data_IF_279107964934
#
_entry.id   IF_279107964934
#
_cell.length_a   1.000
_cell.length_b   1.000
_cell.length_c   1.000
_cell.angle_alpha   90.00
_cell.angle_beta   90.00
_cell.angle_gamma   90.00
#
_symmetry.space_group_name_H-M   'P 1'
#
loop_
_entity.id
_entity.type
_entity.pdbx_description
1 polymer ?
2 non-polymer ?
3 non-polymer ?
4 water ?
#
# COMPACT_ATOMS: atom_id res chain seq x y z
N UNK A 6 -21.68 23.37 -7.02
CA UNK A 6 -20.79 23.46 -5.82
C UNK A 6 -19.38 22.99 -6.18
N UNK A 7 -18.37 23.84 -5.90
CA UNK A 7 -17.00 23.42 -6.21
C UNK A 7 -16.50 22.35 -5.23
N UNK A 8 -15.38 21.72 -5.57
CA UNK A 8 -15.03 20.44 -4.99
C UNK A 8 -13.52 20.32 -5.03
N UNK A 9 -12.92 19.82 -3.95
CA UNK A 9 -11.52 19.46 -4.10
C UNK A 9 -11.27 18.33 -5.11
N UNK A 10 -12.32 17.60 -5.48
CA UNK A 10 -12.12 16.30 -6.13
C UNK A 10 -12.57 16.36 -7.60
N UNK A 11 -11.90 15.63 -8.47
CA UNK A 11 -12.60 15.26 -9.70
C UNK A 11 -12.80 13.76 -9.91
N UNK A 12 -14.05 13.36 -10.18
CA UNK A 12 -14.42 11.99 -10.54
C UNK A 12 -14.10 11.60 -11.99
N UNK A 13 -13.73 10.35 -12.21
CA UNK A 13 -13.56 9.78 -13.54
C UNK A 13 -14.22 8.41 -13.63
N UNK A 14 -14.79 8.08 -14.79
CA UNK A 14 -14.89 6.68 -15.22
C UNK A 14 -13.68 6.18 -16.00
N UNK A 15 -13.68 4.90 -16.31
CA UNK A 15 -12.51 4.30 -16.93
C UNK A 15 -12.22 4.85 -18.32
N UNK A 16 -13.30 5.06 -19.07
CA UNK A 16 -13.27 5.80 -20.32
C UNK A 16 -12.43 7.06 -20.15
N UNK A 17 -12.86 7.92 -19.22
CA UNK A 17 -12.27 9.25 -19.15
C UNK A 17 -10.86 9.13 -18.64
N UNK A 18 -10.63 8.24 -17.67
CA UNK A 18 -9.31 8.09 -17.08
C UNK A 18 -8.29 7.61 -18.10
N UNK A 19 -8.68 6.67 -18.95
CA UNK A 19 -7.66 6.01 -19.77
C UNK A 19 -7.20 6.88 -20.94
N UNK A 20 -8.03 7.85 -21.32
CA UNK A 20 -7.61 8.85 -22.31
C UNK A 20 -6.40 9.66 -21.84
N UNK A 21 -6.05 9.55 -20.56
CA UNK A 21 -4.98 10.38 -20.02
C UNK A 21 -3.66 9.63 -19.95
N UNK A 22 -3.64 8.46 -20.56
CA UNK A 22 -2.37 7.77 -20.80
C UNK A 22 -1.40 8.53 -21.69
N UNK A 23 -1.95 9.19 -22.72
CA UNK A 23 -1.14 9.76 -23.78
C UNK A 23 -0.08 8.76 -24.23
N UNK A 24 1.18 9.17 -24.22
CA UNK A 24 2.24 8.41 -24.88
C UNK A 24 2.86 7.32 -24.00
N UNK A 25 2.46 7.27 -22.72
CA UNK A 25 3.12 6.39 -21.74
C UNK A 25 3.27 4.96 -22.27
N UNK A 26 4.51 4.49 -22.40
CA UNK A 26 4.82 3.12 -22.84
C UNK A 26 4.49 2.06 -21.80
N UNK A 27 3.94 0.93 -22.26
CA UNK A 27 3.72 -0.23 -21.41
C UNK A 27 4.98 -1.08 -21.32
N UNK A 28 5.56 -1.15 -20.14
CA UNK A 28 6.88 -1.77 -20.00
C UNK A 28 6.83 -3.02 -19.14
N UNK A 29 5.80 -3.85 -19.33
CA UNK A 29 5.56 -4.97 -18.44
C UNK A 29 4.84 -6.11 -19.16
N UNK A 30 5.38 -7.31 -19.05
CA UNK A 30 4.85 -8.49 -19.74
C UNK A 30 3.71 -9.13 -18.95
N UNK A 31 2.99 -10.01 -19.61
CA UNK A 31 1.85 -10.66 -18.97
C UNK A 31 2.37 -11.59 -17.88
N UNK A 32 3.57 -12.11 -18.10
CA UNK A 32 4.19 -12.97 -17.11
C UNK A 32 4.70 -12.17 -15.93
N UNK A 33 5.35 -11.05 -16.19
CA UNK A 33 5.79 -10.16 -15.12
C UNK A 33 4.62 -9.75 -14.24
N UNK A 34 3.51 -9.39 -14.86
CA UNK A 34 2.28 -9.10 -14.13
C UNK A 34 1.84 -10.20 -13.17
N UNK A 35 1.93 -11.44 -13.63
CA UNK A 35 1.44 -12.62 -12.91
C UNK A 35 2.16 -12.71 -11.57
N UNK A 36 3.46 -12.52 -11.59
CA UNK A 36 4.27 -12.63 -10.38
C UNK A 36 4.08 -11.50 -9.38
N UNK A 37 3.33 -10.47 -9.78
CA UNK A 37 3.04 -9.38 -8.86
C UNK A 37 1.63 -9.52 -8.29
N UNK A 38 0.77 -10.17 -9.07
CA UNK A 38 -0.65 -10.41 -8.81
C UNK A 38 -0.85 -11.26 -7.55
N UNK A 39 -1.73 -10.80 -6.68
CA UNK A 39 -2.11 -11.61 -5.51
C UNK A 39 -3.26 -12.60 -5.68
N UNK A 40 -3.28 -13.61 -4.84
CA UNK A 40 -4.32 -14.65 -4.91
C UNK A 40 -5.72 -14.06 -4.93
N UNK A 41 -6.48 -14.38 -5.97
CA UNK A 41 -7.81 -13.85 -6.16
C UNK A 41 -7.93 -12.51 -6.88
N UNK A 42 -6.82 -11.82 -7.10
CA UNK A 42 -6.82 -10.62 -7.95
C UNK A 42 -7.02 -10.89 -9.44
N UNK A 43 -7.63 -9.92 -10.14
CA UNK A 43 -8.09 -10.10 -11.51
C UNK A 43 -7.38 -9.17 -12.47
N UNK A 44 -6.48 -8.36 -11.94
CA UNK A 44 -5.78 -7.39 -12.75
C UNK A 44 -5.11 -8.06 -13.97
N UNK A 45 -5.29 -7.50 -15.16
CA UNK A 45 -4.58 -7.92 -16.36
C UNK A 45 -3.95 -6.72 -17.05
N UNK A 46 -3.34 -6.95 -18.21
CA UNK A 46 -2.58 -5.89 -18.88
C UNK A 46 -3.46 -4.76 -19.39
N UNK A 47 -4.73 -5.05 -19.66
CA UNK A 47 -5.64 -3.98 -19.99
C UNK A 47 -5.76 -3.00 -18.83
N UNK A 48 -6.09 -3.51 -17.64
CA UNK A 48 -6.20 -2.66 -16.45
C UNK A 48 -4.92 -1.87 -16.28
N UNK A 49 -3.78 -2.53 -16.47
CA UNK A 49 -2.52 -1.83 -16.34
C UNK A 49 -2.44 -0.68 -17.33
N UNK A 50 -2.95 -0.87 -18.55
CA UNK A 50 -2.81 0.14 -19.58
C UNK A 50 -3.75 1.31 -19.30
N UNK A 51 -4.98 0.99 -18.94
CA UNK A 51 -6.01 2.02 -18.90
C UNK A 51 -6.04 2.73 -17.55
N UNK A 52 -5.46 2.10 -16.52
CA UNK A 52 -5.58 2.57 -15.14
C UNK A 52 -4.22 2.95 -14.54
N UNK A 53 -3.25 2.06 -14.65
CA UNK A 53 -1.97 2.32 -14.02
C UNK A 53 -1.02 3.19 -14.83
N UNK A 54 -1.27 3.30 -16.13
CA UNK A 54 -0.34 4.05 -16.98
C UNK A 54 -0.56 5.58 -16.90
N UNK A 55 -1.81 6.01 -16.82
CA UNK A 55 -2.18 7.38 -16.49
C UNK A 55 -1.68 7.76 -15.09
N UNK A 56 -1.93 6.88 -14.11
CA UNK A 56 -1.40 7.07 -12.77
C UNK A 56 0.11 7.27 -12.79
N UNK A 57 0.81 6.43 -13.54
CA UNK A 57 2.25 6.60 -13.55
C UNK A 57 2.65 7.92 -14.20
N UNK A 58 1.84 8.40 -15.15
CA UNK A 58 2.12 9.70 -15.79
C UNK A 58 1.93 10.85 -14.82
N UNK A 59 0.75 10.88 -14.20
CA UNK A 59 0.45 11.80 -13.11
C UNK A 59 1.60 11.85 -12.10
N UNK A 60 2.16 10.71 -11.74
CA UNK A 60 3.18 10.74 -10.70
C UNK A 60 4.46 11.38 -11.22
N UNK A 61 4.75 11.18 -12.49
CA UNK A 61 6.06 11.57 -13.01
C UNK A 61 6.08 13.08 -13.22
N UNK A 62 4.90 13.60 -13.51
CA UNK A 62 4.68 15.04 -13.54
C UNK A 62 4.84 15.66 -12.15
N UNK A 63 4.24 15.03 -11.15
CA UNK A 63 4.32 15.54 -9.79
C UNK A 63 5.66 15.36 -9.12
N UNK A 64 6.43 14.35 -9.53
CA UNK A 64 7.73 14.17 -8.90
C UNK A 64 8.60 15.41 -9.11
N UNK A 65 8.66 15.87 -10.35
CA UNK A 65 9.62 16.90 -10.75
C UNK A 65 9.21 18.23 -10.11
N UNK A 66 7.91 18.52 -10.19
CA UNK A 66 7.24 19.64 -9.52
C UNK A 66 7.33 19.62 -8.00
N UNK A 67 7.20 18.44 -7.40
CA UNK A 67 7.30 18.37 -5.95
C UNK A 67 8.73 18.72 -5.55
N UNK A 68 9.69 18.39 -6.39
CA UNK A 68 11.09 18.72 -6.08
C UNK A 68 11.45 20.21 -6.16
N UNK A 69 10.77 20.97 -7.01
CA UNK A 69 10.82 22.43 -6.96
C UNK A 69 10.42 22.99 -5.58
N UNK A 70 9.40 22.42 -4.97
CA UNK A 70 8.99 22.76 -3.60
C UNK A 70 10.12 22.66 -2.58
N UNK A 71 10.77 21.50 -2.49
CA UNK A 71 11.84 21.34 -1.52
C UNK A 71 13.04 22.22 -1.86
N UNK A 72 13.15 22.61 -3.12
CA UNK A 72 14.29 23.40 -3.58
C UNK A 72 14.10 24.87 -3.21
N UNK A 73 12.84 25.33 -3.20
CA UNK A 73 12.50 26.67 -2.79
C UNK A 73 12.95 26.90 -1.35
N UNK A 74 12.67 25.89 -0.54
CA UNK A 74 13.00 25.92 0.88
C UNK A 74 14.50 25.87 1.18
N UNK A 75 15.25 25.23 0.30
CA UNK A 75 16.71 25.21 0.47
C UNK A 75 17.29 26.52 -0.04
N UNK A 76 16.69 27.11 -1.07
CA UNK A 76 17.12 28.42 -1.54
C UNK A 76 16.92 29.39 -0.38
N UNK A 77 15.69 29.45 0.11
CA UNK A 77 15.38 30.23 1.31
C UNK A 77 16.41 30.09 2.44
N UNK A 78 16.81 28.86 2.73
CA UNK A 78 17.66 28.57 3.88
C UNK A 78 19.14 28.88 3.61
N UNK A 79 19.44 29.31 2.39
CA UNK A 79 20.84 29.44 1.95
C UNK A 79 21.61 28.14 1.96
N UNK A 80 21.09 27.14 1.25
CA UNK A 80 21.64 25.79 1.34
C UNK A 80 22.29 25.32 0.04
N UNK A 81 23.34 24.49 0.17
CA UNK A 81 24.14 23.95 -0.91
C UNK A 81 23.48 23.94 -2.30
N UNK A 82 22.49 23.05 -2.51
CA UNK A 82 21.64 23.06 -3.72
C UNK A 82 21.26 21.69 -4.26
N UNK A 83 21.60 20.63 -3.52
CA UNK A 83 21.14 19.27 -3.78
C UNK A 83 21.82 18.61 -4.97
N UNK A 84 22.79 17.75 -4.69
CA UNK A 84 23.25 16.72 -5.62
C UNK A 84 22.08 16.20 -6.46
N UNK A 85 22.13 16.41 -7.78
CA UNK A 85 21.01 16.01 -8.62
C UNK A 85 20.84 14.49 -8.70
N UNK A 86 21.81 13.77 -8.13
CA UNK A 86 21.75 12.31 -8.05
C UNK A 86 21.42 11.78 -6.66
N UNK A 87 21.15 12.71 -5.73
CA UNK A 87 20.39 12.44 -4.51
C UNK A 87 19.32 13.50 -4.33
N UNK A 88 18.22 13.40 -5.10
CA UNK A 88 17.09 14.28 -4.84
C UNK A 88 16.34 13.88 -3.55
N UNK A 89 15.48 14.76 -3.08
CA UNK A 89 14.60 14.42 -1.96
C UNK A 89 13.66 13.32 -2.42
N UNK A 90 13.72 12.14 -1.78
CA UNK A 90 12.89 10.99 -2.09
C UNK A 90 11.39 11.32 -2.11
N UNK A 91 10.74 10.96 -3.20
CA UNK A 91 9.30 11.08 -3.36
C UNK A 91 8.62 9.92 -2.64
N UNK A 92 7.67 10.23 -1.74
CA UNK A 92 7.13 9.20 -0.87
C UNK A 92 5.67 8.97 -1.19
N UNK A 93 5.30 7.71 -1.42
CA UNK A 93 3.96 7.42 -1.92
C UNK A 93 3.31 6.46 -0.92
N UNK A 94 2.15 6.83 -0.42
CA UNK A 94 1.42 5.92 0.45
C UNK A 94 0.35 5.15 -0.30
N UNK A 95 0.14 3.90 0.10
CA UNK A 95 -0.93 3.08 -0.49
C UNK A 95 -1.75 2.39 0.60
N UNK A 96 -3.05 2.63 0.62
CA UNK A 96 -3.85 2.22 1.78
C UNK A 96 -5.09 1.48 1.29
N UNK A 97 -5.75 0.78 2.19
CA UNK A 97 -7.08 0.21 1.99
C UNK A 97 -7.27 -1.00 2.90
N UNK A 98 -8.49 -1.53 2.91
CA UNK A 98 -8.79 -2.76 3.62
C UNK A 98 -7.84 -3.91 3.30
N UNK A 99 -7.66 -4.79 4.28
CA UNK A 99 -7.36 -6.20 4.05
C UNK A 99 -8.18 -6.68 2.85
N UNK A 100 -7.55 -7.43 1.96
CA UNK A 100 -8.22 -8.16 0.87
C UNK A 100 -8.62 -7.33 -0.33
N UNK A 101 -8.30 -6.03 -0.34
CA UNK A 101 -8.92 -5.16 -1.32
C UNK A 101 -8.02 -5.12 -2.54
N UNK A 102 -6.85 -5.75 -2.44
CA UNK A 102 -5.88 -5.65 -3.55
C UNK A 102 -4.75 -4.64 -3.40
N UNK A 103 -4.67 -3.91 -2.28
CA UNK A 103 -3.74 -2.77 -2.20
C UNK A 103 -2.28 -3.20 -2.34
N UNK A 104 -1.98 -4.45 -2.02
CA UNK A 104 -0.60 -4.91 -2.12
C UNK A 104 -0.18 -5.16 -3.56
N UNK A 105 -1.13 -5.63 -4.35
CA UNK A 105 -0.93 -5.73 -5.77
C UNK A 105 -0.81 -4.35 -6.41
N UNK A 106 -1.76 -3.45 -6.13
CA UNK A 106 -1.64 -2.09 -6.64
C UNK A 106 -0.25 -1.55 -6.36
N UNK A 107 0.33 -1.85 -5.19
CA UNK A 107 1.62 -1.24 -4.89
C UNK A 107 2.78 -1.90 -5.63
N UNK A 108 2.77 -3.23 -5.71
CA UNK A 108 3.82 -3.93 -6.46
C UNK A 108 3.78 -3.52 -7.93
N UNK A 109 2.57 -3.34 -8.43
CA UNK A 109 2.43 -2.99 -9.84
C UNK A 109 3.00 -1.59 -10.06
N UNK A 110 2.63 -0.65 -9.19
CA UNK A 110 3.11 0.72 -9.28
C UNK A 110 4.63 0.71 -9.21
N UNK A 111 5.21 -0.04 -8.29
CA UNK A 111 6.67 -0.05 -8.15
C UNK A 111 7.32 -0.49 -9.47
N UNK A 112 6.69 -1.43 -10.16
CA UNK A 112 7.30 -2.04 -11.34
C UNK A 112 7.19 -1.05 -12.47
N UNK A 113 6.07 -0.35 -12.53
CA UNK A 113 5.87 0.65 -13.56
C UNK A 113 6.85 1.80 -13.38
N UNK A 114 7.02 2.25 -12.14
CA UNK A 114 7.91 3.35 -11.85
C UNK A 114 9.36 2.96 -12.06
N UNK A 115 9.74 1.74 -11.70
CA UNK A 115 11.14 1.33 -11.84
C UNK A 115 11.56 1.26 -13.31
N UNK A 116 10.57 1.14 -14.18
CA UNK A 116 10.83 0.99 -15.60
C UNK A 116 10.67 2.34 -16.31
N UNK A 117 10.61 3.42 -15.55
CA UNK A 117 10.61 4.75 -16.13
C UNK A 117 12.01 5.07 -16.61
N UNK A 118 12.11 6.09 -17.45
CA UNK A 118 13.19 6.23 -18.40
C UNK A 118 14.57 6.00 -17.80
N UNK A 119 14.89 6.71 -16.72
CA UNK A 119 16.27 6.70 -16.24
C UNK A 119 16.53 5.71 -15.09
N UNK A 120 15.59 4.80 -14.91
CA UNK A 120 15.73 3.69 -13.95
C UNK A 120 15.87 4.15 -12.51
N UNK A 121 14.84 4.82 -11.98
CA UNK A 121 14.80 5.31 -10.61
C UNK A 121 14.84 4.14 -9.62
N UNK A 122 15.61 4.27 -8.55
CA UNK A 122 15.54 3.29 -7.47
C UNK A 122 14.20 3.43 -6.75
N UNK A 123 13.31 2.46 -6.95
CA UNK A 123 11.95 2.50 -6.42
C UNK A 123 11.75 1.39 -5.40
N UNK A 124 11.82 1.75 -4.13
CA UNK A 124 11.64 0.78 -3.05
C UNK A 124 10.22 0.64 -2.55
N UNK A 125 9.88 -0.56 -2.09
CA UNK A 125 8.54 -0.85 -1.58
C UNK A 125 8.60 -1.41 -0.18
N UNK A 126 7.91 -0.73 0.74
CA UNK A 126 7.87 -1.18 2.13
C UNK A 126 6.43 -1.30 2.63
N UNK A 127 6.07 -2.46 3.17
CA UNK A 127 4.76 -2.65 3.78
C UNK A 127 4.88 -2.39 5.28
N UNK A 128 3.78 -2.04 5.93
CA UNK A 128 3.84 -1.78 7.34
C UNK A 128 3.90 -3.02 8.22
N UNK A 129 3.76 -4.19 7.60
CA UNK A 129 3.83 -5.44 8.32
C UNK A 129 5.07 -5.49 9.22
N UNK A 130 6.20 -5.04 8.69
CA UNK A 130 7.50 -5.04 9.37
C UNK A 130 7.49 -4.31 10.70
N UNK A 131 6.59 -3.32 10.79
CA UNK A 131 6.44 -2.48 11.97
C UNK A 131 5.33 -2.89 12.92
N UNK A 132 4.74 -4.05 12.69
CA UNK A 132 3.86 -4.63 13.71
C UNK A 132 4.69 -4.92 14.96
N UNK A 133 4.11 -4.72 16.15
CA UNK A 133 4.76 -5.28 17.34
C UNK A 133 4.86 -6.79 17.23
N UNK A 134 5.95 -7.36 17.76
CA UNK A 134 6.08 -8.81 17.85
C UNK A 134 4.96 -9.39 18.68
N UNK A 135 4.63 -10.67 18.47
CA UNK A 135 3.52 -11.29 19.19
C UNK A 135 3.67 -11.23 20.72
N UNK A 136 4.89 -11.38 21.21
CA UNK A 136 5.08 -11.47 22.66
C UNK A 136 4.79 -10.09 23.23
N UNK A 137 5.02 -9.06 22.43
CA UNK A 137 4.69 -7.70 22.80
C UNK A 137 3.21 -7.36 22.62
N UNK A 138 2.58 -7.89 21.58
CA UNK A 138 1.15 -7.71 21.43
C UNK A 138 0.40 -8.44 22.54
N UNK A 139 0.76 -9.67 22.85
CA UNK A 139 0.26 -10.33 24.05
C UNK A 139 0.38 -9.47 25.31
N UNK A 140 1.56 -8.90 25.53
CA UNK A 140 1.77 -8.08 26.72
C UNK A 140 0.70 -7.00 26.74
N UNK A 141 0.45 -6.38 25.58
CA UNK A 141 -0.49 -5.28 25.52
C UNK A 141 -1.93 -5.78 25.37
N UNK A 142 -2.16 -7.08 25.45
CA UNK A 142 -3.47 -7.64 25.14
C UNK A 142 -3.99 -7.34 23.73
N UNK A 143 -3.13 -7.41 22.72
CA UNK A 143 -3.51 -6.94 21.38
C UNK A 143 -3.40 -8.03 20.33
N UNK A 144 -3.27 -9.28 20.76
CA UNK A 144 -3.06 -10.40 19.83
C UNK A 144 -4.23 -10.57 18.85
N UNK A 145 -5.37 -9.97 19.18
CA UNK A 145 -6.55 -10.04 18.32
C UNK A 145 -6.91 -8.67 17.78
N UNK A 146 -5.89 -7.82 17.66
CA UNK A 146 -6.07 -6.51 17.06
C UNK A 146 -4.94 -6.18 16.09
N UNK A 147 -4.31 -7.21 15.55
CA UNK A 147 -3.33 -7.01 14.51
C UNK A 147 -3.96 -6.27 13.32
N UNK A 148 -3.35 -5.19 12.88
CA UNK A 148 -3.92 -4.32 11.86
C UNK A 148 -4.52 -3.03 12.42
N UNK A 149 -4.97 -3.09 13.66
CA UNK A 149 -5.39 -1.86 14.32
C UNK A 149 -4.17 -0.98 14.55
N UNK A 150 -4.38 0.34 14.48
CA UNK A 150 -3.25 1.26 14.56
C UNK A 150 -2.35 0.90 15.74
N UNK A 151 -2.93 0.50 16.86
CA UNK A 151 -2.12 0.37 18.06
C UNK A 151 -1.32 -0.92 18.03
N UNK A 152 -1.48 -1.74 16.98
CA UNK A 152 -0.73 -2.99 16.93
C UNK A 152 0.61 -2.76 16.23
N UNK A 153 0.82 -1.55 15.74
CA UNK A 153 2.05 -1.16 15.07
C UNK A 153 2.96 -0.30 15.95
N UNK A 154 4.27 -0.44 15.74
CA UNK A 154 5.23 0.51 16.28
C UNK A 154 5.25 1.77 15.46
N UNK A 155 4.25 2.62 15.70
CA UNK A 155 4.12 3.81 14.87
C UNK A 155 5.30 4.77 14.99
N UNK A 156 5.92 4.85 16.16
CA UNK A 156 7.12 5.69 16.29
C UNK A 156 8.27 5.18 15.42
N UNK A 157 8.52 3.87 15.44
CA UNK A 157 9.59 3.32 14.61
C UNK A 157 9.28 3.52 13.13
N UNK A 158 8.01 3.36 12.77
CA UNK A 158 7.58 3.58 11.40
C UNK A 158 7.87 5.00 10.94
N UNK A 159 7.52 5.97 11.79
CA UNK A 159 7.65 7.36 11.44
C UNK A 159 9.14 7.73 11.35
N UNK A 160 9.92 7.24 12.30
CA UNK A 160 11.38 7.33 12.21
C UNK A 160 11.94 6.79 10.90
N UNK A 161 11.46 5.64 10.44
CA UNK A 161 11.98 5.03 9.22
C UNK A 161 11.73 5.94 8.04
N UNK A 162 10.50 6.44 7.94
CA UNK A 162 10.16 7.24 6.80
C UNK A 162 10.83 8.61 6.91
N UNK A 163 11.05 9.08 8.14
CA UNK A 163 11.65 10.41 8.29
C UNK A 163 13.12 10.30 7.92
N UNK A 164 13.76 9.23 8.38
CA UNK A 164 15.10 8.90 7.92
C UNK A 164 15.25 8.88 6.40
N UNK A 165 14.46 8.06 5.72
CA UNK A 165 14.62 7.99 4.28
C UNK A 165 14.42 9.35 3.63
N UNK A 166 13.30 9.98 3.95
CA UNK A 166 12.95 11.23 3.25
C UNK A 166 13.95 12.35 3.51
N UNK A 167 14.57 12.35 4.67
CA UNK A 167 15.51 13.43 5.02
C UNK A 167 16.90 13.18 4.42
N UNK A 168 17.04 12.11 3.64
CA UNK A 168 18.17 11.93 2.74
C UNK A 168 19.15 10.90 3.24
N UNK A 169 18.74 10.06 4.20
CA UNK A 169 19.71 9.17 4.84
C UNK A 169 20.31 8.14 3.88
N UNK A 170 21.53 7.68 4.17
CA UNK A 170 22.21 6.77 3.24
C UNK A 170 21.60 5.38 3.31
N UNK A 171 21.26 4.95 4.51
CA UNK A 171 20.42 3.77 4.68
C UNK A 171 19.43 3.91 5.84
N UNK A 172 18.34 3.16 5.76
CA UNK A 172 17.37 3.08 6.84
C UNK A 172 16.89 1.63 6.84
N UNK A 173 16.72 1.08 8.03
CA UNK A 173 16.33 -0.32 8.17
C UNK A 173 14.90 -0.48 8.70
N UNK A 174 14.15 -1.44 8.16
CA UNK A 174 12.83 -1.83 8.65
C UNK A 174 12.84 -3.28 9.11
N UNK A 175 12.09 -3.61 10.17
CA UNK A 175 12.04 -5.03 10.54
C UNK A 175 11.18 -5.82 9.54
N UNK A 176 11.18 -7.14 9.64
CA UNK A 176 10.56 -7.99 8.63
C UNK A 176 9.58 -8.96 9.27
N UNK A 177 8.38 -9.05 8.70
CA UNK A 177 7.32 -9.88 9.27
C UNK A 177 7.23 -11.20 8.48
N UNK A 178 7.15 -12.35 9.16
CA UNK A 178 6.86 -13.60 8.46
C UNK A 178 5.36 -13.89 8.38
N UNK A 179 4.82 -13.94 7.16
CA UNK A 179 3.44 -14.42 6.96
C UNK A 179 3.25 -15.92 7.20
N UNK A 180 4.33 -16.68 7.07
CA UNK A 180 4.33 -18.08 7.46
C UNK A 180 4.15 -18.18 8.96
N UNK A 181 4.99 -17.46 9.72
CA UNK A 181 4.92 -17.59 11.18
C UNK A 181 4.01 -16.58 11.86
N UNK A 182 3.57 -15.56 11.14
CA UNK A 182 2.57 -14.67 11.72
C UNK A 182 3.28 -13.97 12.88
N UNK A 183 4.56 -13.63 12.70
CA UNK A 183 5.32 -12.93 13.73
C UNK A 183 6.54 -12.28 13.10
N UNK A 184 7.17 -11.36 13.83
CA UNK A 184 8.33 -10.61 13.32
C UNK A 184 9.49 -11.59 13.31
N UNK A 185 10.42 -11.47 12.36
CA UNK A 185 11.50 -12.45 12.26
C UNK A 185 12.72 -11.88 12.98
N UNK A 186 13.16 -12.54 14.06
CA UNK A 186 14.37 -12.21 14.80
C UNK A 186 15.54 -11.98 13.85
N UNK A 187 16.11 -10.78 13.87
CA UNK A 187 17.33 -10.51 13.11
C UNK A 187 17.14 -10.04 11.68
N UNK A 188 15.93 -10.11 11.14
CA UNK A 188 15.72 -9.75 9.74
C UNK A 188 15.55 -8.24 9.57
N UNK A 189 16.19 -7.70 8.54
CA UNK A 189 16.15 -6.28 8.20
C UNK A 189 15.85 -6.12 6.71
N UNK A 190 14.98 -5.17 6.36
CA UNK A 190 14.88 -4.68 5.00
C UNK A 190 15.56 -3.33 4.95
N UNK A 191 16.51 -3.16 4.04
CA UNK A 191 17.42 -2.03 4.06
C UNK A 191 17.12 -1.19 2.83
N UNK A 192 16.77 0.07 3.08
CA UNK A 192 16.38 0.98 2.01
C UNK A 192 17.45 2.07 1.90
N UNK A 193 17.95 2.30 0.69
CA UNK A 193 19.22 3.02 0.49
C UNK A 193 18.97 4.21 -0.42
N UNK A 194 18.62 5.36 0.16
CA UNK A 194 18.43 6.58 -0.62
C UNK A 194 17.71 6.35 -1.94
N UNK A 195 16.56 5.66 -1.90
CA UNK A 195 15.79 5.48 -3.13
C UNK A 195 15.29 6.79 -3.69
N UNK A 196 14.89 6.82 -4.96
CA UNK A 196 14.31 8.02 -5.54
C UNK A 196 12.84 8.11 -5.18
N UNK A 197 12.19 6.94 -5.12
CA UNK A 197 10.79 6.82 -4.75
C UNK A 197 10.64 5.73 -3.70
N UNK A 198 9.92 6.01 -2.62
CA UNK A 198 9.63 4.97 -1.64
C UNK A 198 8.12 4.80 -1.61
N UNK A 199 7.64 3.59 -1.85
CA UNK A 199 6.22 3.34 -1.69
C UNK A 199 5.98 2.71 -0.33
N UNK A 200 5.02 3.25 0.41
CA UNK A 200 4.75 2.67 1.71
C UNK A 200 3.33 2.19 1.69
N UNK A 201 3.15 0.92 2.02
CA UNK A 201 1.85 0.28 1.85
C UNK A 201 1.39 -0.33 3.16
N UNK A 202 0.14 -0.09 3.56
CA UNK A 202 -0.40 -0.72 4.76
C UNK A 202 -1.80 -0.20 4.96
N UNK A 203 -2.53 -0.78 5.91
CA UNK A 203 -3.93 -0.45 6.23
C UNK A 203 -4.17 0.99 6.62
N UNK A 204 -3.34 1.49 7.52
CA UNK A 204 -3.66 2.77 8.17
C UNK A 204 -2.66 3.87 7.89
N UNK A 205 -1.81 3.66 6.89
CA UNK A 205 -0.77 4.62 6.57
C UNK A 205 -1.28 6.04 6.34
N UNK A 206 -2.58 6.19 6.05
CA UNK A 206 -3.06 7.55 5.82
C UNK A 206 -3.59 8.27 7.06
N UNK A 207 -3.47 7.61 8.21
CA UNK A 207 -3.94 8.21 9.44
C UNK A 207 -3.29 9.55 9.77
N UNK A 208 -4.08 10.38 10.42
CA UNK A 208 -3.60 11.60 11.04
C UNK A 208 -3.80 11.54 12.55
N UNK A 209 -3.21 12.50 13.27
CA UNK A 209 -3.27 12.48 14.74
C UNK A 209 -2.50 13.60 15.43
N UNK A 210 -2.35 13.51 16.75
CA UNK A 210 -1.84 14.59 17.57
C UNK A 210 -0.32 14.67 17.43
N UNK A 211 0.23 13.86 16.53
CA UNK A 211 1.64 13.98 16.25
C UNK A 211 1.82 13.94 14.75
N UNK A 212 3.00 14.34 14.30
CA UNK A 212 3.34 14.20 12.89
C UNK A 212 3.44 12.71 12.57
N UNK A 213 2.85 12.26 11.47
CA UNK A 213 2.75 10.83 11.15
C UNK A 213 3.21 10.61 9.71
N UNK A 214 3.39 9.35 9.29
CA UNK A 214 3.90 9.11 7.94
C UNK A 214 3.04 9.74 6.85
N UNK A 215 1.73 9.79 7.06
CA UNK A 215 0.86 10.48 6.10
C UNK A 215 1.25 11.93 5.90
N UNK A 216 1.89 12.51 6.92
CA UNK A 216 2.30 13.90 6.78
C UNK A 216 3.53 14.01 5.90
N UNK A 217 4.17 12.88 5.60
CA UNK A 217 5.33 12.89 4.71
C UNK A 217 5.04 12.45 3.27
N UNK A 218 3.83 11.97 3.00
CA UNK A 218 3.52 11.46 1.68
C UNK A 218 3.46 12.63 0.71
N UNK A 219 4.11 12.46 -0.44
CA UNK A 219 3.93 13.38 -1.55
C UNK A 219 2.76 13.01 -2.45
N UNK A 220 2.31 11.77 -2.35
CA UNK A 220 1.19 11.26 -3.15
C UNK A 220 0.64 10.05 -2.40
N UNK A 221 -0.67 9.84 -2.44
CA UNK A 221 -1.24 8.72 -1.72
C UNK A 221 -2.32 8.08 -2.59
N UNK A 222 -2.46 6.77 -2.47
CA UNK A 222 -3.48 5.98 -3.18
C UNK A 222 -4.35 5.28 -2.15
N UNK A 223 -5.66 5.33 -2.31
CA UNK A 223 -6.53 4.46 -1.52
C UNK A 223 -7.27 3.51 -2.48
N UNK A 224 -7.23 2.21 -2.20
CA UNK A 224 -7.93 1.24 -3.04
C UNK A 224 -9.24 0.87 -2.35
N UNK A 225 -10.35 1.11 -3.04
CA UNK A 225 -11.67 1.08 -2.41
C UNK A 225 -12.61 0.03 -3.01
N UNK A 226 -13.63 -0.37 -2.26
CA UNK A 226 -14.71 -1.15 -2.86
C UNK A 226 -15.83 -1.10 -1.82
N UNK A 227 -17.02 -1.56 -2.19
CA UNK A 227 -18.07 -1.69 -1.20
C UNK A 227 -17.66 -2.67 -0.12
N UNK A 228 -18.14 -2.43 1.09
CA UNK A 228 -17.68 -3.27 2.17
C UNK A 228 -18.05 -4.74 1.98
N UNK A 229 -19.18 -5.00 1.33
CA UNK A 229 -19.70 -6.36 1.23
C UNK A 229 -18.93 -7.16 0.19
N UNK A 230 -18.41 -6.47 -0.82
CA UNK A 230 -17.56 -7.12 -1.80
C UNK A 230 -16.24 -7.45 -1.15
N UNK A 231 -15.75 -6.55 -0.29
CA UNK A 231 -14.44 -6.81 0.31
C UNK A 231 -14.56 -8.04 1.19
N UNK A 232 -15.68 -8.14 1.92
CA UNK A 232 -15.84 -9.29 2.80
C UNK A 232 -15.87 -10.57 1.95
N UNK A 233 -16.51 -10.48 0.79
CA UNK A 233 -16.68 -11.66 -0.06
C UNK A 233 -15.31 -12.02 -0.59
N UNK A 234 -14.55 -11.02 -1.01
CA UNK A 234 -13.16 -11.31 -1.41
C UNK A 234 -12.34 -11.94 -0.30
N UNK A 235 -12.59 -11.49 0.94
CA UNK A 235 -11.75 -11.94 2.04
C UNK A 235 -12.06 -13.39 2.38
N UNK A 236 -13.36 -13.72 2.40
CA UNK A 236 -13.79 -15.07 2.74
C UNK A 236 -13.35 -16.08 1.69
N UNK A 237 -13.49 -15.69 0.43
CA UNK A 237 -13.18 -16.58 -0.67
C UNK A 237 -11.67 -16.83 -0.72
N UNK A 238 -10.88 -15.80 -0.41
CA UNK A 238 -9.43 -15.99 -0.33
C UNK A 238 -9.04 -16.86 0.86
N UNK A 239 -9.73 -16.69 1.98
CA UNK A 239 -9.44 -17.56 3.12
C UNK A 239 -9.66 -19.03 2.72
N UNK A 240 -10.77 -19.33 2.05
CA UNK A 240 -11.05 -20.69 1.53
C UNK A 240 -10.00 -21.19 0.55
N UNK A 241 -9.61 -20.34 -0.38
CA UNK A 241 -8.53 -20.68 -1.33
C UNK A 241 -7.22 -21.02 -0.67
N UNK A 242 -6.96 -20.40 0.47
CA UNK A 242 -5.64 -20.54 1.07
C UNK A 242 -5.50 -21.85 1.80
N UNK A 243 -6.62 -22.52 2.01
CA UNK A 243 -6.57 -23.89 2.52
C UNK A 243 -5.63 -24.81 1.75
N UNK A 244 -5.47 -24.60 0.46
CA UNK A 244 -4.56 -25.47 -0.31
C UNK A 244 -3.31 -24.74 -0.82
N UNK A 245 -3.22 -23.42 -0.61
CA UNK A 245 -1.92 -22.76 -0.79
C UNK A 245 -1.19 -22.53 0.54
N UNK A 246 -1.40 -21.38 1.17
CA UNK A 246 -0.58 -21.03 2.34
C UNK A 246 -0.85 -21.91 3.56
N UNK A 247 -2.12 -22.17 3.88
CA UNK A 247 -2.43 -22.95 5.09
C UNK A 247 -1.97 -24.39 5.00
N UNK A 248 -1.67 -24.85 3.79
CA UNK A 248 -1.31 -26.25 3.56
C UNK A 248 0.09 -26.56 4.08
N UNK A 249 0.95 -25.54 4.12
CA UNK A 249 2.30 -25.74 4.63
C UNK A 249 2.17 -26.14 6.08
N UNK A 250 2.83 -27.24 6.48
CA UNK A 250 2.58 -27.72 7.84
C UNK A 250 3.24 -26.81 8.87
N UNK A 251 4.08 -25.89 8.39
CA UNK A 251 4.79 -24.98 9.29
C UNK A 251 3.93 -23.73 9.50
N UNK A 252 2.90 -23.59 8.68
CA UNK A 252 2.12 -22.36 8.70
C UNK A 252 1.48 -22.28 10.07
N UNK A 253 1.48 -21.08 10.65
CA UNK A 253 0.80 -20.87 11.92
C UNK A 253 -0.67 -21.24 11.81
N UNK A 254 -1.22 -21.15 10.60
CA UNK A 254 -2.64 -21.34 10.43
C UNK A 254 -2.95 -22.69 9.78
N UNK A 255 -2.06 -23.66 9.92
CA UNK A 255 -2.22 -24.96 9.28
C UNK A 255 -3.52 -25.67 9.65
N UNK A 256 -4.01 -25.48 10.87
CA UNK A 256 -5.21 -26.15 11.30
C UNK A 256 -6.38 -25.80 10.40
N UNK A 257 -6.29 -24.68 9.70
CA UNK A 257 -7.39 -24.26 8.85
C UNK A 257 -7.48 -25.05 7.56
N UNK A 258 -6.41 -25.74 7.18
CA UNK A 258 -6.33 -26.44 5.92
C UNK A 258 -7.39 -27.55 5.82
N UNK A 259 -7.83 -28.05 6.98
CA UNK A 259 -8.64 -29.26 7.05
C UNK A 259 -10.11 -28.90 7.31
N UNK A 260 -10.38 -27.61 7.43
CA UNK A 260 -11.74 -27.08 7.47
C UNK A 260 -12.53 -27.37 6.20
N UNK A 261 -13.78 -27.78 6.41
CA UNK A 261 -14.75 -27.90 5.34
C UNK A 261 -15.07 -26.50 4.83
N UNK A 262 -15.58 -26.41 3.61
CA UNK A 262 -16.02 -25.14 3.08
C UNK A 262 -16.82 -24.35 4.09
N UNK A 263 -17.88 -24.96 4.61
CA UNK A 263 -18.80 -24.29 5.50
C UNK A 263 -18.08 -23.86 6.78
N UNK A 264 -17.26 -24.74 7.34
CA UNK A 264 -16.49 -24.38 8.51
C UNK A 264 -15.53 -23.19 8.26
N UNK A 265 -14.98 -23.10 7.05
CA UNK A 265 -13.99 -22.07 6.78
C UNK A 265 -14.73 -20.77 6.57
N UNK A 266 -15.91 -20.86 5.97
CA UNK A 266 -16.76 -19.69 5.81
C UNK A 266 -17.16 -19.16 7.17
N UNK A 267 -17.35 -20.05 8.12
CA UNK A 267 -17.70 -19.61 9.45
C UNK A 267 -16.52 -18.92 10.13
N UNK A 268 -15.37 -19.56 10.11
CA UNK A 268 -14.17 -18.94 10.66
C UNK A 268 -13.85 -17.59 10.04
N UNK A 269 -14.00 -17.49 8.71
CA UNK A 269 -13.54 -16.31 7.98
C UNK A 269 -14.43 -15.11 8.26
N UNK A 270 -15.73 -15.36 8.32
CA UNK A 270 -16.71 -14.33 8.65
C UNK A 270 -16.53 -13.80 10.07
N UNK A 271 -16.17 -14.67 10.98
CA UNK A 271 -15.94 -14.27 12.36
C UNK A 271 -14.71 -13.36 12.48
N UNK A 272 -13.62 -13.72 11.81
CA UNK A 272 -12.45 -12.87 11.75
C UNK A 272 -12.76 -11.53 11.09
N UNK A 273 -13.51 -11.56 9.99
CA UNK A 273 -13.92 -10.31 9.36
C UNK A 273 -14.74 -9.48 10.35
N UNK A 274 -15.66 -10.14 11.04
CA UNK A 274 -16.61 -9.45 11.87
C UNK A 274 -15.89 -8.79 13.05
N UNK A 275 -14.97 -9.53 13.67
CA UNK A 275 -14.41 -9.09 14.95
C UNK A 275 -13.16 -8.21 14.79
N UNK A 276 -12.48 -8.34 13.66
CA UNK A 276 -11.19 -7.68 13.45
C UNK A 276 -11.23 -6.75 12.24
N UNK A 277 -11.36 -7.34 11.05
CA UNK A 277 -11.15 -6.54 9.84
C UNK A 277 -12.23 -5.53 9.52
N UNK A 278 -13.48 -5.87 9.80
CA UNK A 278 -14.53 -4.94 9.43
C UNK A 278 -14.49 -3.68 10.32
N UNK A 279 -14.40 -3.88 11.64
CA UNK A 279 -14.26 -2.79 12.61
C UNK A 279 -13.06 -1.91 12.30
N UNK A 280 -11.94 -2.52 11.97
CA UNK A 280 -10.78 -1.72 11.61
C UNK A 280 -11.06 -0.87 10.37
N UNK A 281 -11.81 -1.42 9.41
CA UNK A 281 -12.01 -0.72 8.15
C UNK A 281 -12.94 0.45 8.39
N UNK A 282 -14.03 0.23 9.13
CA UNK A 282 -15.00 1.28 9.41
C UNK A 282 -14.44 2.36 10.37
N UNK A 283 -13.70 1.93 11.39
CA UNK A 283 -13.28 2.85 12.44
C UNK A 283 -12.00 3.56 12.03
N UNK A 284 -11.10 2.87 11.34
CA UNK A 284 -9.77 3.48 11.14
C UNK A 284 -9.41 3.76 9.69
N UNK A 285 -9.68 2.82 8.79
CA UNK A 285 -9.13 2.94 7.43
C UNK A 285 -9.98 3.88 6.59
N UNK A 286 -11.28 3.61 6.57
CA UNK A 286 -12.23 4.35 5.75
C UNK A 286 -12.27 5.86 6.08
N UNK A 287 -12.08 6.24 7.37
CA UNK A 287 -11.98 7.67 7.63
C UNK A 287 -10.73 8.32 7.06
N UNK A 288 -9.80 7.57 6.49
CA UNK A 288 -8.66 8.21 5.86
C UNK A 288 -8.87 8.46 4.37
N UNK A 289 -9.94 7.89 3.81
CA UNK A 289 -10.14 7.98 2.37
C UNK A 289 -10.28 9.39 1.84
N UNK A 290 -10.85 10.32 2.63
CA UNK A 290 -11.04 11.64 2.06
C UNK A 290 -9.76 12.37 1.72
N UNK A 291 -8.64 11.94 2.28
CA UNK A 291 -7.40 12.64 2.03
C UNK A 291 -6.54 12.07 0.93
N UNK A 292 -6.85 10.85 0.47
CA UNK A 292 -5.96 10.19 -0.49
C UNK A 292 -5.93 11.05 -1.74
N UNK A 293 -4.77 11.20 -2.37
CA UNK A 293 -4.75 11.87 -3.66
C UNK A 293 -5.61 11.15 -4.72
N UNK A 294 -5.48 9.83 -4.84
CA UNK A 294 -6.25 9.07 -5.84
C UNK A 294 -6.92 7.86 -5.19
N UNK A 295 -8.24 7.87 -5.15
CA UNK A 295 -9.02 6.69 -4.79
C UNK A 295 -9.31 5.81 -6.02
N UNK A 296 -8.93 4.53 -5.94
CA UNK A 296 -9.18 3.58 -7.02
C UNK A 296 -10.34 2.69 -6.66
N UNK A 297 -11.49 2.87 -7.33
CA UNK A 297 -12.73 2.23 -6.91
C UNK A 297 -13.03 0.96 -7.71
N UNK A 298 -13.13 -0.17 -7.03
CA UNK A 298 -13.33 -1.46 -7.70
C UNK A 298 -14.78 -1.93 -7.61
N UNK A 299 -15.25 -2.57 -8.67
CA UNK A 299 -16.54 -3.25 -8.64
C UNK A 299 -16.40 -4.65 -8.06
N UNK A 300 -17.53 -5.32 -7.89
CA UNK A 300 -17.58 -6.66 -7.32
C UNK A 300 -16.68 -7.71 -7.99
N UNK A 301 -16.27 -7.46 -9.22
CA UNK A 301 -15.31 -8.33 -9.88
C UNK A 301 -13.85 -7.93 -9.74
N UNK A 302 -13.55 -6.96 -8.87
CA UNK A 302 -12.15 -6.52 -8.61
C UNK A 302 -11.73 -5.46 -9.61
N UNK A 303 -12.59 -5.19 -10.58
CA UNK A 303 -12.30 -4.29 -11.66
C UNK A 303 -12.28 -2.80 -11.27
N UNK A 304 -11.18 -2.10 -11.56
CA UNK A 304 -11.22 -0.67 -11.31
C UNK A 304 -12.01 0.02 -12.41
N UNK A 305 -13.20 0.53 -12.09
CA UNK A 305 -14.02 1.20 -13.08
C UNK A 305 -14.30 2.69 -12.81
N UNK A 306 -13.80 3.18 -11.68
CA UNK A 306 -14.06 4.55 -11.24
C UNK A 306 -12.85 5.09 -10.47
N UNK A 307 -12.63 6.40 -10.55
CA UNK A 307 -11.51 7.05 -9.90
C UNK A 307 -11.86 8.43 -9.36
N UNK A 308 -11.23 8.84 -8.26
CA UNK A 308 -11.45 10.16 -7.67
C UNK A 308 -10.12 10.84 -7.35
N UNK A 309 -9.77 11.86 -8.11
CA UNK A 309 -8.49 12.55 -7.96
C UNK A 309 -8.71 13.83 -7.15
N UNK A 310 -7.80 14.09 -6.20
CA UNK A 310 -7.77 15.39 -5.50
C UNK A 310 -7.11 16.36 -6.45
N UNK A 311 -7.86 17.37 -6.87
CA UNK A 311 -7.19 18.51 -7.49
C UNK A 311 -6.86 19.62 -6.48
N UNK A 312 -7.51 19.61 -5.32
CA UNK A 312 -7.04 20.42 -4.20
C UNK A 312 -6.79 19.52 -3.00
#
# INVERSE_FOLDING_TARGET
MSRLSEPSPYVEFDRRQWRALRMSTPLALTEEELVGLRGLGEQIDLLEVEEVYLPLARLIHLQVAARQRLFAATAEFLGEPQQNPDRPVPFIIGVAGSVAVGKSTTARVLQALLARWDHHPRVDLVTTDGFLYPNAELQRRNLMHRKGFPESYNRRALMRFVTSVKSGSDYACAPVYSHLHYDIIPGAEQVVRHPDILILEGLNVLQTGPTLMVSDLFDFSLYVDARIEDIEQWYVSRFLAMRTTAFADPESHFHHYAAFSDSQAVVAAREIWRTINRPNLVENILPTRPRATLVLRKDADHSINRLRLRKL
#
